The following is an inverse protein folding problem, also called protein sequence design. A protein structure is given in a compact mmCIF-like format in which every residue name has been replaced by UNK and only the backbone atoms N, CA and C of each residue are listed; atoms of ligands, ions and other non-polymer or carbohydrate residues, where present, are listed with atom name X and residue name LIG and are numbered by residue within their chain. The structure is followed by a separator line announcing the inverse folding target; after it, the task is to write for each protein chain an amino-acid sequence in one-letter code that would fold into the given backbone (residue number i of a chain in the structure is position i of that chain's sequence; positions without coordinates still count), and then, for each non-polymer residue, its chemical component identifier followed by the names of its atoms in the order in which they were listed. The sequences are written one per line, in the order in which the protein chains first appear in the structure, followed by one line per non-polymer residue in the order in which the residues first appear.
data_IF_734041054988
#
_entry.id   IF_734041054988
#
_cell.length_a   1.000
_cell.length_b   1.000
_cell.length_c   1.000
_cell.angle_alpha   90.00
_cell.angle_beta   90.00
_cell.angle_gamma   90.00
#
_symmetry.space_group_name_H-M   'P 1'
#
loop_
_entity.id
_entity.type
_entity.pdbx_description
1 polymer ?
#
# COMPACT_ATOMS: atom_id res chain seq x y z
N UNK A 1 2.33 7.66 6.72
CA UNK A 1 2.66 7.13 5.61
C UNK A 1 1.46 5.82 5.39
N UNK A 2 0.58 5.01 5.79
CA UNK A 2 -0.36 4.20 5.40
C UNK A 2 -1.65 4.93 4.41
N UNK A 3 -2.11 5.94 4.99
CA UNK A 3 -3.00 6.83 4.62
C UNK A 3 -2.55 7.44 3.21
N UNK A 4 -1.77 8.12 2.79
CA UNK A 4 -0.51 9.28 2.09
C UNK A 4 0.36 8.01 1.32
N UNK A 5 -0.17 7.09 0.87
CA UNK A 5 0.82 6.15 0.24
C UNK A 5 0.88 6.68 -1.06
N UNK A 6 0.20 7.17 -2.01
CA UNK A 6 0.58 7.68 -2.93
C UNK A 6 0.71 9.42 -2.66
N UNK A 7 1.73 10.24 -2.37
CA UNK A 7 2.26 10.78 -1.69
C UNK A 7 3.54 10.92 -1.78
N UNK A 8 4.63 11.81 -2.23
CA UNK A 8 6.38 11.42 -2.40
C UNK A 8 6.62 11.80 -0.94
N UNK A 9 8.00 10.37 -0.75
CA UNK A 9 8.19 10.37 0.24
C UNK A 9 8.87 11.61 0.81
N UNK A 10 9.14 12.48 1.58
CA UNK A 10 10.45 13.16 2.29
C UNK A 10 10.81 12.66 3.51
N UNK A 11 11.42 12.01 3.92
CA UNK A 11 11.98 11.30 4.91
C UNK A 11 12.00 12.89 5.87
N UNK A 12 12.67 13.78 5.24
CA UNK A 12 13.26 14.70 6.25
C UNK A 12 11.90 15.52 6.68
N UNK A 13 11.44 15.72 6.09
CA UNK A 13 10.08 16.41 6.49
C UNK A 13 9.23 15.58 7.77
N UNK A 14 8.97 14.23 7.52
CA UNK A 14 8.52 13.38 8.34
C UNK A 14 9.24 13.55 9.66
N UNK A 15 10.79 13.32 9.50
CA UNK A 15 11.40 13.53 10.43
C UNK A 15 11.38 14.87 11.43
N UNK A 16 10.98 16.31 10.63
CA UNK A 16 11.25 17.28 11.60
C UNK A 16 9.39 17.65 11.95
N UNK A 17 8.99 16.63 11.55
CA UNK A 17 7.52 16.36 12.25
C UNK A 17 7.31 15.40 13.31
N UNK A 18 8.06 14.68 14.00
CA UNK A 18 8.61 14.28 15.03
C UNK A 18 9.91 14.68 15.70
N UNK A 19 10.42 15.97 15.63
CA UNK A 19 11.53 16.33 16.32
C UNK A 19 12.48 15.36 16.17
N UNK A 20 13.28 14.48 14.81
CA UNK A 20 13.84 13.91 14.85
C UNK A 20 14.92 14.34 13.74
N UNK A 21 15.99 14.22 13.69
CA UNK A 21 17.23 13.74 12.62
C UNK A 21 16.26 12.47 11.84
N UNK A 22 16.71 13.14 10.17
CA UNK A 22 16.36 12.06 9.24
C UNK A 22 16.72 10.44 9.25
N UNK A 23 18.26 10.42 9.85
CA UNK A 23 19.20 9.46 10.42
C UNK A 23 18.25 8.52 11.46
N UNK A 24 17.97 9.50 12.57
CA UNK A 24 17.49 8.72 13.73
C UNK A 24 16.37 8.19 13.56
N UNK A 25 15.16 9.22 12.98
CA UNK A 25 14.08 8.39 12.42
C UNK A 25 14.09 7.13 11.82
N UNK A 26 15.04 7.07 10.37
CA UNK A 26 15.38 5.73 9.72
C UNK A 26 15.50 4.65 10.28
N UNK A 27 16.49 4.87 11.77
CA UNK A 27 16.86 3.77 12.59
C UNK A 27 15.49 3.53 13.77
N UNK A 28 15.01 4.27 13.72
CA UNK A 28 13.93 4.01 15.05
C UNK A 28 12.58 3.60 14.00
N UNK A 29 12.87 3.86 12.67
CA UNK A 29 11.67 3.40 12.07
C UNK A 29 11.86 2.14 11.94
N UNK A 30 13.21 1.35 11.61
CA UNK A 30 13.62 0.26 11.28
C UNK A 30 13.02 -0.61 12.48
N UNK A 31 13.79 -0.07 13.84
CA UNK A 31 13.20 -0.65 14.67
C UNK A 31 11.87 -1.27 15.31
N UNK A 32 10.81 -0.52 14.86
CA UNK A 32 9.67 -0.44 15.05
C UNK A 32 8.81 -1.65 14.03
N UNK A 33 9.18 -1.60 12.48
CA UNK A 33 8.68 -1.59 11.46
C UNK A 33 9.40 -2.75 10.74
N UNK A 34 10.84 -3.03 10.81
CA UNK A 34 11.65 -3.94 10.19
C UNK A 34 12.55 -3.65 9.02
N UNK A 35 12.02 -2.60 8.58
CA UNK A 35 12.28 -2.21 7.65
C UNK A 35 12.61 -0.80 7.49
N UNK A 36 13.23 0.38 5.72
CA UNK A 36 13.33 1.40 6.23
C UNK A 36 12.04 2.28 5.88
N UNK A 37 11.76 3.75 5.94
CA UNK A 37 11.01 4.29 5.55
C UNK A 37 10.52 3.89 4.12
N UNK A 38 12.03 4.06 3.04
CA UNK A 38 11.33 3.99 1.78
C UNK A 38 10.46 2.76 1.46
N UNK A 39 10.92 1.34 1.77
CA UNK A 39 10.78 0.18 1.86
C UNK A 39 9.44 -0.13 2.31
N UNK A 40 9.13 0.35 3.40
CA UNK A 40 8.01 0.02 3.93
C UNK A 40 6.74 0.84 2.29
N UNK A 41 6.78 2.36 2.35
CA UNK A 41 6.48 2.93 1.39
C UNK A 41 5.19 1.98 0.38
N UNK A 42 7.14 1.24 -0.19
CA UNK A 42 7.20 0.65 -1.38
C UNK A 42 6.00 -0.58 -0.91
N UNK A 43 6.20 -1.36 -0.18
CA UNK A 43 5.45 -2.35 0.03
C UNK A 43 3.86 -1.96 0.44
N UNK A 44 3.39 -1.24 1.13
CA UNK A 44 2.12 0.12 1.46
C UNK A 44 1.63 0.19 -0.06
N UNK A 45 2.39 0.64 -1.01
CA UNK A 45 1.74 1.18 -2.78
C UNK A 45 1.55 -0.70 -3.42
N UNK A 46 2.35 -1.92 -3.45
CA UNK A 46 2.23 -2.87 -3.95
C UNK A 46 0.84 -3.36 -3.30
N UNK A 47 0.84 -3.18 -2.26
CA UNK A 47 -0.42 -4.00 -1.34
C UNK A 47 -1.40 -3.23 -2.04
N UNK A 48 -1.42 -1.86 -2.33
CA UNK A 48 -2.70 -1.01 -2.68
C UNK A 48 -2.89 -1.89 -4.47
N UNK A 49 -1.91 -1.89 -5.28
CA UNK A 49 -1.77 -2.26 -6.42
C UNK A 49 -2.83 -3.29 -6.54
N UNK A 50 -2.43 -4.11 -5.97
CA UNK A 50 -3.07 -5.50 -5.59
C UNK A 50 -4.53 -5.54 -5.88
N UNK A 51 -4.72 -4.78 -4.31
CA UNK A 51 -6.27 -4.05 -4.11
C UNK A 51 -6.59 -3.53 -5.92
N UNK A 52 -6.33 -2.90 -6.24
CA UNK A 52 -6.75 -2.45 -7.43
C UNK A 52 -6.90 -3.33 -8.67
N UNK A 53 -5.55 -4.42 -8.57
CA UNK A 53 -6.04 -5.52 -9.62
C UNK A 53 -6.84 -6.47 -9.52
N UNK A 54 -7.56 -6.80 -8.15
CA UNK A 54 -8.56 -7.88 -8.07
C UNK A 54 -9.63 -6.93 -8.33
N UNK A 55 -9.71 -5.82 -8.72
CA UNK A 55 -11.22 -5.22 -8.91
C UNK A 55 -11.39 -5.67 -10.42
N UNK A 56 -10.61 -5.83 -10.86
CA UNK A 56 -10.61 -6.30 -12.70
C UNK A 56 -10.60 -5.15 -13.62
N UNK A 57 -11.32 -3.89 -13.18
CA UNK A 57 -11.49 -2.55 -13.73
C UNK A 57 -10.01 -1.58 -14.14
N UNK A 58 -9.10 -2.12 -13.67
CA UNK A 58 -7.89 -1.84 -13.77
C UNK A 58 -6.57 -2.46 -14.22
N UNK A 59 -5.93 -1.49 -15.42
CA UNK A 59 -4.75 -2.64 -16.27
C UNK A 59 -3.26 -2.26 -15.00
N UNK A 60 -2.34 -3.35 -15.57
CA UNK A 60 -0.98 -3.29 -15.20
C UNK A 60 -1.18 -1.82 -14.75
N UNK A 61 -0.26 -0.89 -16.25
CA UNK A 61 -0.44 0.25 -16.14
C UNK A 61 -0.31 1.38 -15.56
N UNK A 62 -2.02 1.02 -15.49
CA UNK A 62 -2.87 2.23 -14.53
C UNK A 62 -2.43 1.93 -12.88
N UNK A 63 -2.47 0.76 -12.91
CA UNK A 63 -2.33 0.16 -11.38
C UNK A 63 -0.84 0.63 -10.91
N UNK A 64 0.26 0.38 -11.56
CA UNK A 64 1.68 1.09 -11.66
C UNK A 64 1.51 3.01 -11.05
N UNK A 65 0.74 3.46 -12.21
CA UNK A 65 1.05 5.41 -11.73
C UNK A 65 -0.07 5.29 -11.35
N UNK A 66 -0.89 4.49 -10.67
CA UNK A 66 -1.95 4.89 -9.49
C UNK A 66 -0.97 4.83 -8.21
N UNK A 67 -0.51 3.77 -7.97
CA UNK A 67 0.75 3.56 -6.82
C UNK A 67 2.04 4.31 -7.33
N UNK A 68 1.92 5.21 -8.10
CA UNK A 68 2.91 6.31 -7.92
C UNK A 68 4.46 5.46 -8.17
N UNK A 69 4.55 4.67 -8.59
CA UNK A 69 5.62 4.10 -9.40
C UNK A 69 6.16 4.67 -10.47
N UNK A 70 7.26 5.18 -10.91
CA UNK A 70 7.98 6.17 -11.86
C UNK A 70 7.80 5.59 -12.93
N UNK A 71 8.17 3.96 -12.70
CA UNK A 71 8.00 2.94 -14.46
C UNK A 71 7.53 1.83 -14.06
N UNK A 72 6.70 1.04 -15.07
CA UNK A 72 6.31 -0.32 -14.97
C UNK A 72 7.30 -1.18 -15.32
N UNK A 73 9.00 -1.16 -15.26
CA UNK A 73 9.81 -2.42 -14.99
C UNK A 73 10.39 -2.04 -13.37
N UNK A 74 10.69 -1.18 -12.66
CA UNK A 74 10.56 -0.73 -11.39
C UNK A 74 9.46 -1.47 -10.05
N UNK A 75 7.88 -1.12 -10.94
CA UNK A 75 6.97 -1.76 -10.20
C UNK A 75 7.14 -3.47 -10.36
N UNK A 76 7.26 -3.41 -12.02
CA UNK A 76 6.73 -5.36 -12.27
C UNK A 76 7.55 -5.60 -11.10
N UNK A 77 9.24 -5.47 -10.84
CA UNK A 77 9.92 -6.10 -10.73
C UNK A 77 9.70 -5.85 -8.98
N UNK A 78 9.09 -4.88 -8.34
CA UNK A 78 8.94 -4.77 -6.92
C UNK A 78 7.72 -5.86 -6.54
N UNK A 79 6.52 -5.47 -7.15
CA UNK A 79 5.78 -6.72 -6.92
C UNK A 79 6.00 -8.09 -6.95
N UNK A 80 6.75 -8.62 -8.40
CA UNK A 80 6.84 -9.78 -8.09
C UNK A 80 7.88 -10.28 -6.86
N UNK A 81 8.75 -9.48 -6.65
CA UNK A 81 9.76 -9.69 -5.33
C UNK A 81 8.59 -9.47 -4.33
N UNK A 82 7.78 -8.73 -3.68
CA UNK A 82 6.85 -8.89 -2.77
C UNK A 82 5.51 -9.58 -2.85
N UNK A 83 5.05 -10.39 -4.24
CA UNK A 83 4.01 -10.76 -3.86
C UNK A 83 4.30 -12.59 -4.82
N UNK A 84 5.60 -12.77 -5.05
CA UNK A 84 5.87 -13.98 -5.91
C UNK A 84 5.69 -14.45 -7.22
N UNK A 85 4.38 -13.34 -8.04
CA UNK A 85 4.15 -13.44 -9.42
C UNK A 85 4.14 -12.55 -10.20
N UNK A 86 4.22 -11.95 -11.91
CA UNK A 86 4.17 -11.39 -11.59
C UNK A 86 2.32 -10.46 -11.80
N UNK A 87 2.52 -8.73 -12.25
CA UNK A 87 1.57 -8.60 -11.91
C UNK A 87 0.13 -8.58 -12.89
N UNK A 88 0.70 -8.96 -14.27
CA UNK A 88 -0.17 -9.45 -15.15
C UNK A 88 -0.81 -11.10 -15.04
N UNK A 89 -0.03 -11.42 -14.71
CA UNK A 89 -0.71 -12.97 -14.23
C UNK A 89 -1.41 -13.27 -12.98
N UNK A 90 -0.87 -11.67 -11.61
CA UNK A 90 -1.43 -12.10 -10.83
C UNK A 90 -3.23 -11.32 -10.86
N UNK A 91 -3.36 -10.27 -11.83
CA UNK A 91 -4.69 -9.50 -12.41
C UNK A 91 -5.76 -10.79 -13.42
N UNK A 92 -5.13 -11.12 -14.29
CA UNK A 92 -5.39 -12.70 -14.94
C UNK A 92 -6.08 -13.77 -13.64
N UNK A 93 -5.16 -14.38 -12.66
CA UNK A 93 -5.79 -15.25 -11.68
C UNK A 93 -7.11 -14.64 -10.97
N UNK A 94 -7.30 -13.47 -10.85
CA UNK A 94 -8.03 -12.26 -9.85
C UNK A 94 -9.09 -12.39 -10.40
N UNK A 95 -9.29 -12.74 -12.42
CA UNK A 95 -10.48 -12.39 -12.83
C UNK A 95 -10.61 -13.74 -13.06
N UNK A 96 -10.23 -14.44 -13.26
CA UNK A 96 -10.59 -16.26 -13.44
C UNK A 96 -11.08 -16.19 -12.06
N UNK A 97 -11.05 -16.02 -10.94
CA UNK A 97 -11.37 -16.88 -9.52
C UNK A 97 -13.13 -15.56 -9.95
N UNK A 98 -12.89 -14.47 -10.03
CA UNK A 98 -14.20 -13.73 -10.43
C UNK A 98 -15.43 -14.31 -11.33
N UNK A 99 -14.42 -15.07 -12.38
CA UNK A 99 -15.45 -15.34 -13.41
C UNK A 99 -16.80 -16.46 -12.99
N UNK A 100 -16.49 -17.05 -12.03
CA UNK A 100 -17.44 -17.51 -10.92
C UNK A 100 -18.59 -17.32 -10.17
N UNK A 101 -18.39 -15.68 -10.08
CA UNK A 101 -19.56 -15.29 -9.11
C UNK A 101 -19.79 -14.19 -9.98
N UNK A 102 -21.46 -13.71 -9.47
CA UNK A 102 -21.97 -12.57 -10.11
C UNK A 102 -21.56 -11.46 -10.15
N UNK A 103 -21.47 -10.24 -10.95
CA UNK A 103 -20.62 -8.87 -10.50
C UNK A 103 -21.36 -8.25 -9.38
N UNK A 104 -22.62 -8.83 -8.87
CA UNK A 104 -23.05 -7.71 -7.92
C UNK A 104 -22.48 -8.19 -6.12
N UNK A 105 -22.13 -9.28 -6.30
CA UNK A 105 -20.93 -9.90 -5.00
C UNK A 105 -19.90 -8.85 -5.16
N UNK A 106 -19.38 -8.79 -6.36
CA UNK A 106 -17.91 -8.06 -6.81
C UNK A 106 -17.82 -7.06 -6.16
N UNK A 107 -18.92 -5.85 -6.13
CA UNK A 107 -18.66 -4.69 -5.11
C UNK A 107 -18.94 -4.52 -4.25
N UNK A 108 -19.09 -5.56 -3.60
CA UNK A 108 -19.69 -5.93 -2.33
C UNK A 108 -18.65 -6.53 -1.59
N UNK A 109 -17.55 -7.11 -1.86
CA UNK A 109 -16.44 -8.30 -1.19
C UNK A 109 -15.41 -7.24 -1.16
N UNK A 110 -15.21 -6.25 -2.45
CA UNK A 110 -14.32 -5.41 -2.67
C UNK A 110 -14.13 -3.93 -1.71
N UNK A 111 -15.58 -3.96 -1.12
CA UNK A 111 -15.34 -2.68 0.04
C UNK A 111 -14.56 -2.96 1.09
N UNK A 112 -13.68 -1.51 1.03
CA UNK A 112 -12.52 -1.57 2.51
C UNK A 112 -13.30 -1.20 3.50
N UNK A 113 -13.83 -2.22 4.25
CA UNK A 113 -14.23 -2.25 5.87
C UNK A 113 -13.62 -1.06 6.37
N UNK A 114 -14.30 -0.11 6.29
CA UNK A 114 -14.16 1.06 7.44
C UNK A 114 -14.70 0.84 8.64
N UNK A 115 -14.10 0.28 9.72
CA UNK A 115 -13.93 0.22 11.11
C UNK A 115 -12.66 -0.74 11.81
N UNK A 116 -12.25 0.30 12.54
CA UNK A 116 -12.88 1.02 13.80
C UNK A 116 -12.01 1.90 14.41
N UNK A 117 -13.16 2.91 14.50
CA UNK A 117 -12.44 4.34 15.36
C UNK A 117 -11.49 4.30 16.58
N UNK A 118 -10.41 4.92 16.48
CA UNK A 118 -10.18 4.81 17.55
C UNK A 118 -10.88 5.29 19.13
N UNK A 119 -10.87 4.73 19.90
CA UNK A 119 -11.56 5.28 21.13
C UNK A 119 -10.73 6.57 21.84
N UNK A 120 -10.90 7.64 22.45
CA UNK A 120 -10.31 8.76 23.19
C UNK A 120 -9.88 8.18 24.37
N UNK A 121 -8.96 7.36 24.98
CA UNK A 121 -8.86 7.51 26.03
C UNK A 121 -8.84 9.14 27.18
N UNK A 122 -9.89 9.14 28.02
CA UNK A 122 -9.71 10.34 28.45
C UNK A 122 -8.75 10.89 29.84
N UNK A 123 -8.45 12.04 29.23
CA UNK A 123 -7.24 12.67 29.66
C UNK A 123 -7.61 12.80 31.59
N UNK A 124 -7.49 11.85 32.50
CA UNK A 124 -7.38 12.40 34.04
C UNK A 124 -6.13 12.73 34.30
N UNK A 125 -5.53 14.09 34.81
CA UNK A 125 -5.10 14.68 35.07
C UNK A 125 -5.10 14.39 36.58
N UNK A 126 -3.73 14.53 37.34
CA UNK A 126 -3.45 14.58 38.83
C UNK A 126 -3.11 15.80 38.93
#
# INVERSE_FOLDING_TARGET
MDREYARPLDVTALARGVNMSAGHLSRQFRLAYGESPYAYLSTRRIERAMSLLRGGDTSVTEACFAVRFGSLGTFSTRFTELVGMPPSEYRRRAQGDLAGLPTLVSKHVTRPVRNREARPSDPRIP
#
